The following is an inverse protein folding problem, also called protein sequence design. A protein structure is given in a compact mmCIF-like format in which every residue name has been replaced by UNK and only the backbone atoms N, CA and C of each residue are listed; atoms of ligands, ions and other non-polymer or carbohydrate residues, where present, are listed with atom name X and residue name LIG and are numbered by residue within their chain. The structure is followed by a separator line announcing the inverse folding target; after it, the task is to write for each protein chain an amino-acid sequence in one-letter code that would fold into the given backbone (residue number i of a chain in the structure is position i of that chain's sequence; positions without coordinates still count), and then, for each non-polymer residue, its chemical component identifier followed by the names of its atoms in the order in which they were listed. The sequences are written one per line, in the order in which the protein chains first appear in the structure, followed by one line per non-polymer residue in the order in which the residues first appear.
data_IF_429020461236
#
_entry.id   IF_429020461236
#
_cell.length_a   1.000
_cell.length_b   1.000
_cell.length_c   1.000
_cell.angle_alpha   90.00
_cell.angle_beta   90.00
_cell.angle_gamma   90.00
#
_symmetry.space_group_name_H-M   'P 1'
#
loop_
_entity.id
_entity.type
_entity.pdbx_description
1 polymer ?
#
# COMPACT_ATOMS: atom_id res chain seq x y z
N UNK A 1 62.51 36.60 -27.25
CA UNK A 1 61.42 36.85 -26.83
C UNK A 1 60.56 35.60 -26.92
N UNK A 2 60.72 34.92 -26.21
CA UNK A 2 59.44 33.62 -25.40
C UNK A 2 58.46 34.16 -25.17
N UNK A 3 57.56 33.65 -25.89
CA UNK A 3 55.83 33.63 -26.23
C UNK A 3 55.18 32.57 -25.25
N UNK A 4 54.78 32.80 -23.95
CA UNK A 4 54.33 31.83 -23.14
C UNK A 4 52.56 32.08 -23.56
N UNK A 5 52.21 30.89 -24.21
CA UNK A 5 50.71 30.36 -24.26
C UNK A 5 50.19 29.60 -23.11
N UNK A 6 49.34 30.47 -22.36
CA UNK A 6 48.66 30.08 -20.97
C UNK A 6 47.16 29.42 -21.69
N UNK A 7 47.48 28.06 -21.64
CA UNK A 7 45.80 27.09 -21.88
C UNK A 7 45.04 27.16 -20.55
N UNK A 8 43.95 28.19 -20.77
CA UNK A 8 42.76 27.96 -19.67
C UNK A 8 42.18 26.71 -20.14
N UNK A 9 42.49 25.58 -19.06
CA UNK A 9 41.31 24.31 -19.26
C UNK A 9 40.16 25.09 -18.35
N UNK A 10 38.96 24.89 -19.28
CA UNK A 10 37.67 25.70 -18.44
C UNK A 10 36.93 23.89 -18.24
N UNK A 11 37.09 23.65 -16.82
CA UNK A 11 36.30 22.63 -15.93
C UNK A 11 35.05 22.65 -16.01
N UNK A 12 34.31 22.32 -17.16
CA UNK A 12 32.22 22.96 -16.67
C UNK A 12 31.91 21.30 -15.63
N UNK A 13 31.95 21.95 -14.68
CA UNK A 13 31.13 21.33 -13.74
C UNK A 13 30.01 20.95 -14.19
N UNK A 14 29.48 19.97 -14.22
CA UNK A 14 27.76 19.83 -14.89
C UNK A 14 27.17 19.57 -13.23
N UNK A 15 26.28 20.21 -13.14
CA UNK A 15 25.73 19.88 -11.69
C UNK A 15 24.55 19.46 -12.78
N UNK A 16 24.57 17.86 -12.51
CA UNK A 16 24.09 16.79 -11.72
C UNK A 16 22.47 17.09 -10.60
N UNK A 17 21.39 18.31 -11.75
CA UNK A 17 20.30 18.34 -10.87
C UNK A 17 19.57 16.95 -10.33
N UNK A 18 20.07 16.24 -9.49
CA UNK A 18 19.02 15.44 -8.78
C UNK A 18 17.60 15.88 -8.14
N UNK A 19 16.64 16.25 -9.41
CA UNK A 19 15.50 16.28 -8.88
C UNK A 19 15.19 15.48 -7.69
N UNK A 20 15.05 15.26 -6.85
CA UNK A 20 14.72 14.57 -5.75
C UNK A 20 13.08 15.02 -6.26
N UNK A 21 12.36 13.93 -6.47
CA UNK A 21 10.92 14.02 -6.40
C UNK A 21 10.48 14.28 -4.96
N UNK A 22 9.60 15.28 -4.52
CA UNK A 22 9.21 15.61 -3.01
C UNK A 22 8.94 14.74 -2.53
N UNK A 23 9.62 14.73 -1.17
CA UNK A 23 9.59 13.35 -0.13
C UNK A 23 8.39 13.75 0.22
N UNK A 24 7.89 12.50 -0.12
CA UNK A 24 6.00 12.23 0.40
C UNK A 24 6.53 12.49 2.05
N UNK A 25 5.35 13.01 2.59
CA UNK A 25 5.37 13.32 3.98
C UNK A 25 4.96 11.96 4.71
N UNK A 26 6.10 11.30 5.51
CA UNK A 26 5.89 10.13 6.50
C UNK A 26 5.63 10.31 8.06
N UNK A 27 4.99 9.92 8.81
CA UNK A 27 5.17 9.70 9.91
C UNK A 27 5.18 9.38 10.95
N UNK A 28 5.72 9.53 11.69
CA UNK A 28 6.54 8.39 13.14
C UNK A 28 5.34 7.58 13.44
N UNK A 29 4.94 5.96 13.55
CA UNK A 29 4.57 5.43 14.19
C UNK A 29 5.52 4.24 15.27
N UNK A 30 4.88 4.92 16.56
CA UNK A 30 5.37 4.30 17.52
C UNK A 30 5.09 2.77 17.73
N UNK A 31 6.30 2.26 17.69
CA UNK A 31 5.56 0.51 17.61
C UNK A 31 5.14 0.35 19.07
N UNK A 32 4.21 -0.55 19.52
CA UNK A 32 4.21 -1.44 20.40
C UNK A 32 3.31 -2.79 20.10
N UNK A 33 3.00 -3.39 20.76
CA UNK A 33 1.84 -4.59 21.06
C UNK A 33 0.84 -4.66 20.86
N UNK A 34 0.29 -5.08 19.74
CA UNK A 34 -1.27 -5.56 19.94
C UNK A 34 -1.32 -6.82 19.84
N UNK A 35 -2.99 -7.15 19.61
CA UNK A 35 -3.45 -8.73 19.08
C UNK A 35 -4.39 -8.13 17.95
N UNK A 36 -3.80 -9.03 16.73
CA UNK A 36 -4.65 -8.88 15.56
C UNK A 36 -5.57 -9.81 15.68
N UNK A 37 -6.91 -9.51 15.01
CA UNK A 37 -8.12 -10.30 14.52
C UNK A 37 -7.95 -10.96 14.31
N UNK A 38 -6.97 -11.83 13.17
CA UNK A 38 -6.87 -12.75 12.29
C UNK A 38 -5.92 -13.04 12.23
N UNK A 39 -5.51 -14.40 11.49
CA UNK A 39 -4.37 -14.91 11.07
C UNK A 39 -2.93 -15.09 11.91
N UNK A 40 -3.03 -15.32 13.43
CA UNK A 40 -2.19 -15.50 14.73
C UNK A 40 -2.54 -15.76 15.78
N UNK A 41 -3.78 -16.95 16.02
CA UNK A 41 -4.44 -17.83 16.66
C UNK A 41 -4.38 -16.86 18.42
N UNK A 42 -4.68 -15.89 18.29
CA UNK A 42 -4.53 -15.01 19.31
C UNK A 42 -3.40 -14.34 20.19
N UNK A 43 -2.06 -14.65 19.41
CA UNK A 43 -0.99 -14.28 19.69
C UNK A 43 -0.40 -13.17 19.59
N UNK A 44 0.16 -12.40 20.48
CA UNK A 44 0.68 -10.76 20.57
C UNK A 44 1.35 -10.96 19.91
N UNK A 45 1.16 -9.57 18.73
CA UNK A 45 2.33 -9.26 17.86
C UNK A 45 3.26 -7.96 18.62
N UNK A 46 4.85 -8.29 18.49
CA UNK A 46 5.21 -6.60 18.56
C UNK A 46 5.43 -6.20 17.16
N UNK A 47 5.30 -4.46 17.31
CA UNK A 47 5.68 -3.73 15.97
C UNK A 47 6.73 -2.73 16.16
N UNK A 48 7.39 -2.76 15.39
CA UNK A 48 8.89 -1.90 15.87
C UNK A 48 8.14 -0.54 15.37
N UNK A 49 9.17 0.78 15.77
CA UNK A 49 9.09 1.50 15.52
C UNK A 49 9.07 1.74 14.28
N UNK A 50 8.78 2.50 12.93
CA UNK A 50 8.85 2.95 11.42
C UNK A 50 8.14 4.14 11.39
N UNK A 51 8.32 4.31 9.90
CA UNK A 51 7.49 5.48 9.54
C UNK A 51 7.12 5.01 8.34
N UNK A 52 5.68 5.72 8.17
CA UNK A 52 4.93 4.83 7.19
C UNK A 52 4.33 6.63 6.62
N UNK A 53 3.78 6.41 5.29
CA UNK A 53 3.76 7.29 4.15
C UNK A 53 2.07 8.12 4.41
N UNK A 54 1.89 9.37 4.75
CA UNK A 54 0.68 9.80 5.09
C UNK A 54 -0.40 9.39 4.07
N UNK A 55 -0.04 9.60 3.01
CA UNK A 55 -1.31 8.81 2.34
C UNK A 55 -0.73 8.08 1.37
N UNK A 56 -1.64 6.93 0.99
CA UNK A 56 -1.60 6.08 0.08
C UNK A 56 -0.23 6.53 -1.53
N UNK A 57 0.15 5.98 -2.39
CA UNK A 57 0.64 6.44 -3.62
C UNK A 57 -0.25 6.86 -4.49
N UNK A 58 -0.25 8.29 -5.13
CA UNK A 58 -0.91 8.99 -6.19
C UNK A 58 -0.39 8.61 -8.03
N UNK A 59 -1.58 8.56 -8.26
CA UNK A 59 -1.39 8.41 -9.88
C UNK A 59 0.03 9.33 -10.45
N UNK A 60 -0.45 10.40 -9.79
CA UNK A 60 1.12 11.51 -10.43
C UNK A 60 2.20 10.74 -9.90
N UNK A 61 2.82 10.55 -8.52
CA UNK A 61 4.14 10.02 -8.06
C UNK A 61 4.01 9.29 -9.13
N UNK A 62 3.20 7.61 -9.00
CA UNK A 62 3.70 6.77 -9.93
C UNK A 62 3.96 6.87 -11.57
N UNK A 63 2.90 8.08 -11.56
CA UNK A 63 3.83 8.75 -13.59
C UNK A 63 5.54 8.84 -13.18
N UNK A 64 5.49 9.50 -11.89
CA UNK A 64 6.89 10.18 -12.27
C UNK A 64 7.86 8.64 -11.91
N UNK A 65 7.57 7.90 -11.25
CA UNK A 65 8.03 7.02 -11.14
C UNK A 65 8.10 5.77 -12.22
N UNK A 66 7.23 5.70 -13.48
CA UNK A 66 7.52 5.39 -14.75
C UNK A 66 8.32 5.87 -15.71
N UNK A 67 8.56 7.41 -15.65
CA UNK A 67 9.71 8.27 -16.42
C UNK A 67 10.96 7.72 -16.19
N UNK A 68 11.54 7.72 -15.11
CA UNK A 68 12.52 6.92 -14.40
C UNK A 68 12.83 5.68 -15.00
N UNK A 69 11.84 4.99 -14.48
CA UNK A 69 11.91 3.69 -14.87
C UNK A 69 10.90 2.48 -15.53
N UNK A 70 11.71 2.67 -17.22
CA UNK A 70 10.63 2.52 -18.43
C UNK A 70 10.80 0.86 -18.32
N UNK A 71 10.84 0.13 -17.24
CA UNK A 71 11.12 -1.31 -17.30
C UNK A 71 9.45 -1.65 -17.01
N UNK A 72 9.31 -0.66 -16.10
CA UNK A 72 7.52 -0.86 -15.40
C UNK A 72 6.72 -0.30 -16.53
N UNK A 73 6.87 0.21 -17.09
CA UNK A 73 6.12 0.70 -18.34
C UNK A 73 5.12 -0.17 -18.26
N UNK A 74 3.74 -0.06 -18.95
CA UNK A 74 2.22 -0.43 -19.52
C UNK A 74 3.04 -1.67 -20.95
N UNK A 75 3.81 -0.98 -21.53
CA UNK A 75 4.56 -1.76 -22.69
C UNK A 75 5.46 -2.86 -22.42
N UNK A 76 6.11 -2.04 -21.61
CA UNK A 76 7.83 -2.81 -21.51
C UNK A 76 7.38 -4.45 -20.24
N UNK A 77 6.04 -4.12 -19.20
CA UNK A 77 6.48 -5.05 -18.22
C UNK A 77 6.22 -6.56 -18.41
N UNK A 78 7.06 -6.90 -18.01
CA UNK A 78 7.20 -8.81 -18.24
C UNK A 78 5.50 -9.33 -17.25
N UNK A 79 4.90 -10.51 -18.45
CA UNK A 79 4.07 -11.35 -17.71
C UNK A 79 4.02 -11.83 -16.45
N UNK A 80 5.32 -12.45 -16.12
CA UNK A 80 5.66 -12.76 -14.75
C UNK A 80 5.19 -11.83 -13.43
N UNK A 81 5.60 -10.12 -13.93
CA UNK A 81 5.98 -9.45 -12.87
C UNK A 81 4.06 -8.68 -12.78
N UNK A 82 3.45 -9.00 -13.88
CA UNK A 82 1.81 -8.50 -13.86
C UNK A 82 0.77 -9.40 -14.69
N UNK A 83 -0.25 -8.92 -14.52
CA UNK A 83 -1.08 -9.69 -15.27
C UNK A 83 -1.98 -8.52 -16.73
N UNK A 84 -2.70 -8.98 -16.99
CA UNK A 84 -3.25 -8.09 -18.18
C UNK A 84 -3.99 -6.69 -17.69
N UNK A 85 -4.28 -7.04 -16.51
CA UNK A 85 -5.16 -5.36 -16.12
C UNK A 85 -3.98 -4.52 -15.50
N UNK A 86 -2.90 -4.98 -15.52
CA UNK A 86 -1.40 -3.82 -15.41
C UNK A 86 -1.61 -2.62 -15.72
N UNK A 87 -2.25 -1.37 -15.05
CA UNK A 87 -2.07 0.13 -15.71
C UNK A 87 -3.36 -0.10 -16.38
N UNK A 88 -4.79 -1.15 -16.67
CA UNK A 88 -5.64 -0.55 -17.35
C UNK A 88 -6.75 0.43 -17.40
N UNK A 89 -6.09 1.13 -16.40
CA UNK A 89 -7.10 2.49 -16.90
C UNK A 89 -5.99 4.12 -17.29
N UNK A 90 -4.81 3.24 -17.83
CA UNK A 90 -3.96 3.98 -18.74
C UNK A 90 -4.06 3.81 -20.37
N UNK A 91 -4.00 5.09 -21.22
CA UNK A 91 -4.33 4.83 -22.68
C UNK A 91 -3.30 4.22 -23.15
N UNK A 92 -1.50 4.85 -22.57
CA UNK A 92 -0.35 4.46 -22.78
C UNK A 92 0.47 4.76 -22.03
N UNK A 93 1.59 4.32 -21.97
CA UNK A 93 3.27 4.06 -20.82
C UNK A 93 3.18 5.50 -19.85
N UNK A 94 2.80 6.41 -20.50
CA UNK A 94 2.49 7.71 -19.91
C UNK A 94 1.42 9.01 -20.14
N UNK A 95 0.76 7.89 -20.50
CA UNK A 95 -0.58 8.70 -20.41
C UNK A 95 -1.79 7.68 -19.74
N UNK A 96 -2.49 8.79 -18.95
CA UNK A 96 -3.44 7.92 -18.10
C UNK A 96 -4.16 8.30 -19.15
N UNK A 97 -5.66 7.58 -18.88
CA UNK A 97 -7.14 7.96 -19.24
C UNK A 97 -7.45 9.34 -18.90
N UNK A 98 -8.71 9.78 -19.35
CA UNK A 98 -8.88 11.38 -19.29
C UNK A 98 -9.91 11.38 -18.15
N UNK A 99 -10.56 10.06 -17.52
CA UNK A 99 -11.34 9.93 -16.24
C UNK A 99 -10.30 9.68 -15.01
N UNK A 100 -9.42 9.40 -15.09
CA UNK A 100 -8.51 9.43 -14.04
C UNK A 100 -7.83 10.91 -13.38
N UNK A 101 -7.31 10.88 -11.88
CA UNK A 101 -7.60 11.89 -11.59
C UNK A 101 -6.05 11.91 -10.91
N UNK A 102 -4.97 12.87 -10.94
CA UNK A 102 -3.70 12.68 -10.39
C UNK A 102 -3.57 12.51 -9.45
N UNK A 103 -4.72 13.42 -8.29
CA UNK A 103 -4.55 13.17 -6.93
C UNK A 103 -5.57 11.75 -6.66
N UNK A 104 -5.46 10.67 -7.42
CA UNK A 104 -5.90 9.66 -6.62
C UNK A 104 -5.43 8.96 -6.68
N UNK A 105 -5.35 7.60 -5.56
CA UNK A 105 -4.71 6.72 -5.82
C UNK A 105 -3.95 5.77 -7.07
N UNK A 106 -2.42 5.12 -7.32
CA UNK A 106 -2.46 4.53 -8.14
C UNK A 106 -3.47 3.28 -7.73
N UNK A 107 -3.67 2.85 -8.70
CA UNK A 107 -4.70 1.18 -9.00
C UNK A 107 -4.02 0.62 -10.04
N UNK A 108 -4.37 -0.87 -10.35
CA UNK A 108 -4.22 -1.48 -11.30
C UNK A 108 -2.70 -1.70 -11.75
N UNK A 109 -1.88 -2.08 -10.29
CA UNK A 109 -0.75 -2.33 -9.93
C UNK A 109 -0.21 -3.61 -9.26
N UNK A 110 0.66 -4.34 -9.67
CA UNK A 110 0.95 -5.46 -9.11
C UNK A 110 2.19 -5.32 -7.92
N UNK A 111 1.82 -6.09 -6.70
CA UNK A 111 2.72 -6.36 -5.58
C UNK A 111 4.13 -6.41 -6.26
N UNK A 112 4.64 -6.40 -7.19
CA UNK A 112 5.94 -6.56 -7.81
C UNK A 112 6.22 -5.07 -8.00
N UNK A 113 5.22 -4.56 -8.67
CA UNK A 113 5.75 -2.99 -8.87
C UNK A 113 5.63 -2.14 -7.79
N UNK A 114 4.46 -2.24 -7.49
CA UNK A 114 4.53 -1.80 -6.03
C UNK A 114 5.21 -1.56 -4.74
N UNK A 115 6.33 -2.92 -4.73
CA UNK A 115 7.44 -3.17 -4.11
C UNK A 115 8.56 -2.68 -4.77
N UNK A 116 8.67 -2.35 -6.56
CA UNK A 116 9.72 -2.01 -6.52
C UNK A 116 9.60 -0.09 -6.75
N UNK A 117 8.37 0.59 -6.89
CA UNK A 117 7.73 1.77 -6.41
C UNK A 117 8.91 2.05 -5.21
N UNK A 118 8.16 1.62 -4.43
CA UNK A 118 8.93 1.93 -2.44
C UNK A 118 10.55 1.88 -2.47
N UNK A 119 10.91 0.33 -2.94
CA UNK A 119 12.47 0.88 -2.98
C UNK A 119 13.40 1.57 -3.35
N UNK A 120 13.04 2.25 -4.88
CA UNK A 120 13.40 2.91 -5.59
C UNK A 120 13.57 4.29 -4.61
N UNK A 121 13.07 4.71 -3.59
CA UNK A 121 12.41 5.60 -2.17
C UNK A 121 13.42 5.18 -1.16
N UNK A 122 14.07 4.14 -1.47
CA UNK A 122 14.65 3.72 -0.06
C UNK A 122 13.48 3.36 1.31
N UNK A 123 12.37 3.21 0.59
CA UNK A 123 11.22 2.46 1.66
C UNK A 123 10.60 1.26 0.97
N UNK A 124 10.02 0.62 1.82
CA UNK A 124 9.13 -0.61 1.42
C UNK A 124 7.73 -0.53 1.75
N UNK A 125 7.56 -1.60 1.14
CA UNK A 125 5.85 -1.75 1.63
C UNK A 125 5.67 -2.04 2.86
N UNK A 126 4.70 -1.87 3.58
CA UNK A 126 3.97 -2.19 4.96
C UNK A 126 3.89 -4.27 5.38
N UNK A 127 4.20 -4.25 6.31
CA UNK A 127 3.85 -5.98 6.26
C UNK A 127 1.95 -5.81 7.07
N UNK A 128 1.54 -6.84 6.66
CA UNK A 128 0.43 -6.82 7.35
C UNK A 128 0.09 -6.33 8.80
N UNK A 129 1.23 -7.00 9.58
CA UNK A 129 1.02 -6.54 10.99
C UNK A 129 1.12 -5.08 10.88
N UNK A 130 2.35 -4.36 10.95
CA UNK A 130 2.21 -2.80 10.59
C UNK A 130 0.93 -1.92 9.64
N UNK A 131 0.44 -2.48 9.19
CA UNK A 131 -0.67 -1.80 8.28
C UNK A 131 -1.81 -1.83 9.13
N UNK A 132 -2.68 -3.24 9.78
CA UNK A 132 -3.14 -3.44 10.47
C UNK A 132 -3.38 -3.19 11.93
N UNK A 133 -1.61 -2.59 12.00
CA UNK A 133 -1.68 -1.27 13.67
C UNK A 133 -2.01 -0.22 13.54
N UNK A 134 -1.65 0.56 12.22
CA UNK A 134 -1.81 1.68 11.99
C UNK A 134 -3.19 2.01 11.67
N UNK A 135 -4.01 0.80 10.77
CA UNK A 135 -5.31 0.41 10.36
C UNK A 135 -6.37 0.91 11.60
N UNK A 136 -6.09 0.11 12.97
CA UNK A 136 -6.93 0.17 14.03
C UNK A 136 -7.09 1.59 15.15
N UNK A 137 -6.38 2.23 14.54
CA UNK A 137 -6.24 3.53 15.15
C UNK A 137 -7.74 4.99 14.43
N UNK A 138 -8.88 5.63 15.40
CA UNK A 138 -9.21 6.15 14.63
C UNK A 138 -8.58 7.98 15.08
N UNK A 139 -9.27 9.06 15.14
CA UNK A 139 -9.27 10.22 15.24
C UNK A 139 -8.41 10.61 16.42
N UNK A 140 -8.69 10.06 17.77
CA UNK A 140 -8.24 9.58 19.21
C UNK A 140 -7.76 8.93 19.75
N UNK A 141 -7.87 7.48 19.05
CA UNK A 141 -7.46 6.70 20.07
C UNK A 141 -6.96 5.81 19.10
N UNK A 142 -5.73 5.37 19.29
CA UNK A 142 -4.76 4.20 19.36
C UNK A 142 -5.47 2.61 18.45
N UNK A 143 -6.47 2.16 19.31
CA UNK A 143 -6.88 1.08 18.81
C UNK A 143 -8.46 1.77 19.21
N UNK A 144 -9.00 1.76 18.13
CA UNK A 144 -11.06 2.09 17.95
C UNK A 144 -11.53 0.89 17.83
N UNK A 145 -11.05 -0.27 17.54
CA UNK A 145 -11.93 -1.62 17.24
C UNK A 145 -12.58 -2.05 18.34
N UNK A 146 -12.74 -1.41 19.08
CA UNK A 146 -14.09 -1.72 20.52
C UNK A 146 -15.48 -0.66 20.69
N UNK A 147 -15.30 0.12 19.12
CA UNK A 147 -16.23 1.56 19.12
C UNK A 147 -16.85 0.93 18.05
N UNK A 148 -18.59 1.10 18.50
CA UNK A 148 -19.36 0.62 17.33
C UNK A 148 -19.19 1.63 15.53
N UNK A 149 -19.08 3.13 16.17
CA UNK A 149 -18.95 3.99 15.55
C UNK A 149 -17.99 3.70 14.58
N UNK A 150 -16.77 3.21 15.09
CA UNK A 150 -15.34 3.05 14.20
C UNK A 150 -15.42 1.79 12.90
N UNK A 151 -16.51 0.83 13.38
CA UNK A 151 -16.95 -0.73 12.73
C UNK A 151 -17.66 -0.14 11.70
N UNK A 152 -18.76 0.52 12.03
CA UNK A 152 -20.18 0.89 11.24
C UNK A 152 -19.86 1.91 10.06
N UNK A 153 -18.61 2.88 10.38
CA UNK A 153 -18.02 3.43 9.32
C UNK A 153 -17.45 2.58 8.20
N UNK A 154 -16.47 1.75 8.88
CA UNK A 154 -15.70 1.08 7.88
C UNK A 154 -16.92 0.21 7.09
N UNK A 155 -17.68 -0.15 7.42
CA UNK A 155 -18.75 -1.13 6.52
C UNK A 155 -19.65 -0.29 5.93
N UNK A 156 -19.95 0.97 6.30
CA UNK A 156 -20.75 1.74 5.24
C UNK A 156 -19.58 2.01 3.95
N UNK A 157 -18.16 2.58 4.67
CA UNK A 157 -17.33 3.02 2.76
C UNK A 157 -17.21 1.29 1.99
N UNK A 158 -17.51 0.09 2.34
CA UNK A 158 -17.35 -1.27 1.65
C UNK A 158 -18.96 -1.23 0.89
N UNK A 159 -19.61 -0.95 1.78
CA UNK A 159 -21.08 -1.14 0.76
C UNK A 159 -21.08 0.53 -0.09
N UNK A 160 -20.98 1.49 0.11
CA UNK A 160 -21.15 2.40 -0.52
C UNK A 160 -19.23 3.18 -0.79
N UNK A 161 -18.25 2.72 -1.78
CA UNK A 161 -16.78 3.02 -2.25
C UNK A 161 -17.28 4.62 -2.58
N UNK A 162 -16.23 5.29 -2.43
CA UNK A 162 -16.71 6.61 -2.96
C UNK A 162 -16.41 7.05 -4.30
N UNK A 163 -17.21 7.79 -4.88
CA UNK A 163 -17.62 7.86 -6.05
C UNK A 163 -16.42 8.83 -7.25
N UNK A 164 -15.75 9.68 -6.14
CA UNK A 164 -14.55 10.43 -6.62
C UNK A 164 -13.35 9.54 -5.85
N UNK A 165 -12.10 9.07 -6.20
CA UNK A 165 -11.48 8.68 -5.56
C UNK A 165 -10.35 9.45 -4.92
N UNK A 166 -10.44 10.66 -4.56
CA UNK A 166 -9.19 11.73 -4.32
C UNK A 166 -8.35 11.11 -2.74
N UNK A 167 -7.41 11.50 -2.93
CA UNK A 167 -6.60 11.29 -1.56
C UNK A 167 -6.66 12.18 -0.68
N UNK A 168 -6.37 12.02 0.72
CA UNK A 168 -7.18 12.81 1.91
C UNK A 168 -7.95 13.33 2.12
N UNK A 169 -9.30 12.89 1.73
CA UNK A 169 -10.65 13.53 2.18
C UNK A 169 -10.96 12.55 3.37
N UNK A 170 -10.75 11.76 3.76
CA UNK A 170 -10.92 10.63 5.00
C UNK A 170 -10.12 11.69 6.25
N UNK A 171 -11.03 11.81 7.30
CA UNK A 171 -10.69 11.84 8.66
C UNK A 171 -9.13 11.34 8.74
N UNK A 172 -7.80 11.99 8.98
CA UNK A 172 -6.65 11.36 9.57
C UNK A 172 -6.87 10.29 11.03
N UNK A 173 -6.15 9.57 11.15
CA UNK A 173 -6.04 8.84 12.08
C UNK A 173 -5.32 9.69 13.27
N UNK A 174 -5.21 9.13 14.52
CA UNK A 174 -4.42 10.04 15.24
C UNK A 174 -2.80 9.96 15.40
N UNK A 175 -2.52 8.94 14.63
CA UNK A 175 -0.79 8.68 13.52
C UNK A 175 -0.47 9.93 13.01
N UNK A 176 -1.57 10.79 12.37
CA UNK A 176 -1.92 11.54 11.08
C UNK A 176 -1.94 10.93 9.92
N UNK A 177 -2.42 9.25 9.77
CA UNK A 177 -2.65 9.08 8.20
C UNK A 177 -3.56 8.96 8.05
N UNK A 178 -3.87 9.35 6.84
CA UNK A 178 -4.78 9.40 5.52
C UNK A 178 -5.49 7.95 4.80
N UNK A 179 -6.98 8.24 4.84
CA UNK A 179 -7.47 7.03 3.71
C UNK A 179 -7.23 5.67 3.78
N UNK A 180 -6.57 4.94 4.87
CA UNK A 180 -6.66 3.23 5.31
C UNK A 180 -7.85 2.59 4.99
N UNK A 181 -8.88 3.09 5.50
CA UNK A 181 -9.93 2.71 5.29
C UNK A 181 -10.86 3.50 3.93
N UNK A 182 -11.99 2.44 3.03
CA UNK A 182 -12.79 3.57 2.43
C UNK A 182 -12.16 4.17 1.19
N UNK A 183 -11.06 3.94 0.94
CA UNK A 183 -10.25 4.75 -0.98
C UNK A 183 -9.76 3.47 -1.61
N UNK A 184 -8.67 2.54 -0.93
CA UNK A 184 -8.77 1.59 -1.77
C UNK A 184 -8.06 0.49 -0.84
N UNK A 185 -8.04 -1.10 -1.26
CA UNK A 185 -7.45 -2.09 -0.98
C UNK A 185 -5.74 -1.48 -0.84
N UNK A 186 -4.53 -2.28 0.12
CA UNK A 186 -3.47 -1.84 -0.27
C UNK A 186 -2.70 -3.03 -0.46
N UNK A 187 -1.74 -3.01 -1.15
CA UNK A 187 -0.86 -4.35 -0.84
C UNK A 187 0.31 -4.17 0.64
N UNK A 188 0.20 -5.32 0.63
CA UNK A 188 1.51 -5.62 2.11
C UNK A 188 2.78 -5.93 1.64
N UNK A 189 3.58 -6.44 2.49
CA UNK A 189 4.65 -6.84 1.47
C UNK A 189 4.90 -8.35 1.90
N UNK A 190 4.09 -8.83 2.94
CA UNK A 190 3.85 -9.93 3.45
C UNK A 190 2.07 -10.61 3.01
N UNK A 191 1.62 -10.44 1.90
CA UNK A 191 0.29 -10.29 1.92
C UNK A 191 -0.70 -11.63 1.77
N UNK A 192 0.41 -12.82 1.49
CA UNK A 192 0.18 -14.05 1.54
C UNK A 192 0.55 -14.69 2.92
N UNK A 193 0.67 -13.94 3.97
CA UNK A 193 1.18 -14.27 5.06
C UNK A 193 0.52 -15.14 5.99
N UNK A 194 -0.82 -14.98 5.90
CA UNK A 194 -2.43 -15.62 6.42
C UNK A 194 -2.55 -16.86 5.58
N UNK A 195 -1.96 -17.50 4.74
CA UNK A 195 -2.05 -18.91 4.02
C UNK A 195 -0.92 -19.61 4.85
N UNK A 196 -0.16 -19.32 6.07
CA UNK A 196 1.21 -20.19 6.17
C UNK A 196 0.87 -20.47 7.69
N UNK A 197 -0.04 -20.20 8.39
CA UNK A 197 -0.36 -20.93 9.67
C UNK A 197 -0.17 -22.45 9.51
N UNK A 198 0.56 -23.10 10.40
CA UNK A 198 0.71 -24.54 10.16
C UNK A 198 -0.83 -25.30 10.48
N UNK A 199 -1.73 -24.93 10.52
CA UNK A 199 -2.67 -25.84 10.11
C UNK A 199 -3.22 -25.74 8.89
N UNK A 200 -2.95 -24.87 7.76
CA UNK A 200 -3.66 -25.28 6.69
C UNK A 200 -2.95 -26.09 6.39
N UNK A 201 -1.91 -27.18 6.33
CA UNK A 201 -1.23 -28.17 5.47
C UNK A 201 -1.89 -29.88 5.89
N UNK A 202 -2.97 -29.43 6.99
CA UNK A 202 -3.35 -31.13 7.66
C UNK A 202 -5.13 -30.97 7.12
N UNK A 203 -5.88 -30.20 6.69
CA UNK A 203 -7.30 -30.24 5.89
C UNK A 203 -7.29 -29.36 4.84
N UNK A 204 -7.00 -29.93 3.75
CA UNK A 204 -7.43 -29.53 2.02
C UNK A 204 -9.02 -29.41 2.37
N UNK A 205 -9.71 -29.76 2.94
CA UNK A 205 -11.31 -29.69 2.57
C UNK A 205 -11.87 -28.36 3.87
N UNK A 206 -10.78 -28.36 5.00
CA UNK A 206 -11.49 -27.03 6.09
C UNK A 206 -11.60 -25.54 5.14
N UNK A 207 -10.00 -25.58 4.54
CA UNK A 207 -9.73 -24.36 3.71
C UNK A 207 -11.33 -23.65 2.87
N UNK A 208 -11.91 -24.39 2.39
CA UNK A 208 -12.75 -24.28 1.52
C UNK A 208 -13.79 -23.64 2.56
N UNK A 209 -14.41 -24.45 3.32
CA UNK A 209 -15.02 -23.67 4.28
C UNK A 209 -14.94 -22.50 4.77
N UNK A 210 -13.67 -22.33 5.12
CA UNK A 210 -13.06 -21.07 5.92
C UNK A 210 -13.99 -19.56 4.90
N UNK A 211 -13.66 -19.99 3.83
CA UNK A 211 -13.47 -18.61 2.70
C UNK A 211 -15.15 -18.67 2.36
N UNK A 212 -16.22 -19.94 2.37
CA UNK A 212 -17.07 -20.20 2.25
C UNK A 212 -18.28 -20.00 3.95
N UNK A 213 -17.27 -20.73 4.21
CA UNK A 213 -18.65 -20.44 5.80
C UNK A 213 -18.57 -19.72 6.99
N UNK A 214 -17.51 -18.73 6.62
CA UNK A 214 -17.67 -17.98 7.66
C UNK A 214 -18.67 -16.86 7.27
N UNK A 215 -19.32 -16.42 6.41
CA UNK A 215 -20.64 -15.81 6.05
C UNK A 215 -21.56 -16.24 7.17
N UNK A 216 -21.89 -17.63 7.75
CA UNK A 216 -22.58 -17.87 8.62
C UNK A 216 -21.75 -18.04 10.36
N UNK A 217 -20.54 -17.47 10.35
CA UNK A 217 -20.70 -16.88 11.79
C UNK A 217 -20.70 -16.13 12.16
N UNK A 218 -22.16 -15.92 13.06
CA UNK A 218 -22.17 -14.75 13.83
C UNK A 218 -22.25 -13.15 13.29
N UNK A 219 -22.91 -12.72 12.12
CA UNK A 219 -22.72 -11.53 11.76
C UNK A 219 -23.12 -10.68 13.01
N UNK A 220 -22.94 -10.99 14.29
CA UNK A 220 -23.23 -9.91 15.34
C UNK A 220 -22.04 -8.98 15.73
N UNK A 221 -21.06 -9.57 15.29
CA UNK A 221 -19.38 -8.68 15.60
C UNK A 221 -19.27 -7.97 14.45
N UNK A 222 -19.45 -7.27 13.79
CA UNK A 222 -18.90 -5.98 12.41
C UNK A 222 -17.54 -5.67 12.73
N UNK A 223 -17.11 -5.83 13.77
CA UNK A 223 -15.72 -5.48 14.28
C UNK A 223 -14.94 -6.73 12.85
N UNK A 224 -15.25 -7.84 13.76
CA UNK A 224 -14.47 -9.16 12.94
C UNK A 224 -14.78 -9.22 11.54
N UNK A 225 -16.03 -8.62 10.78
CA UNK A 225 -16.08 -9.14 9.63
C UNK A 225 -15.58 -8.05 9.09
N UNK A 226 -15.46 -6.57 9.11
CA UNK A 226 -14.16 -5.59 8.38
C UNK A 226 -12.48 -6.33 8.45
N UNK A 227 -12.77 -6.63 9.69
CA UNK A 227 -10.85 -7.59 9.91
C UNK A 227 -10.98 -8.54 8.26
N UNK A 228 -12.12 -9.52 9.13
CA UNK A 228 -12.31 -10.48 8.02
C UNK A 228 -12.16 -10.30 6.67
N UNK A 229 -12.74 -8.97 6.02
CA UNK A 229 -12.79 -9.18 4.59
C UNK A 229 -11.39 -8.19 3.88
N UNK A 230 -10.14 -7.99 5.05
CA UNK A 230 -9.26 -7.51 4.95
C UNK A 230 -8.15 -8.51 4.47
N UNK A 231 -8.16 -9.63 5.41
CA UNK A 231 -7.43 -10.34 5.66
C UNK A 231 -7.86 -11.48 4.23
N UNK A 232 -9.47 -12.28 4.04
CA UNK A 232 -9.47 -12.71 2.88
C UNK A 232 -9.34 -12.16 1.70
N UNK A 233 -9.14 -11.21 1.19
CA UNK A 233 -8.90 -10.45 0.01
C UNK A 233 -7.23 -10.35 -0.10
N UNK A 234 -6.49 -10.45 0.93
CA UNK A 234 -5.09 -10.63 0.86
C UNK A 234 -4.97 -12.03 0.59
N UNK A 235 -5.47 -12.94 0.96
CA UNK A 235 -5.32 -14.45 1.11
C UNK A 235 -5.90 -15.12 -0.69
N UNK A 236 -6.74 -14.23 -1.14
CA UNK A 236 -7.10 -14.35 -3.10
C UNK A 236 -6.16 -14.16 -3.86
N UNK A 237 -5.28 -12.90 -2.94
CA UNK A 237 -4.14 -12.16 -4.17
C UNK A 237 -2.75 -13.07 -4.66
N UNK A 238 -2.56 -12.87 -5.70
CA UNK A 238 -1.15 -13.41 -6.06
C UNK A 238 -0.53 -12.36 -6.86
N UNK A 239 1.04 -12.15 -6.39
CA UNK A 239 1.76 -11.38 -7.10
C UNK A 239 1.59 -10.55 -8.23
N UNK A 240 1.64 -11.14 -8.71
CA UNK A 240 1.24 -10.31 -10.54
C UNK A 240 -0.13 -9.85 -10.57
N UNK A 241 -1.24 -9.83 -9.54
CA UNK A 241 -2.41 -9.61 -9.71
C UNK A 241 -2.83 -7.92 -10.09
N UNK A 242 -3.30 -7.18 -10.70
CA UNK A 242 -3.42 -5.53 -11.06
C UNK A 242 -5.13 -5.33 -10.73
N UNK A 243 -5.71 -5.08 -9.78
CA UNK A 243 -7.26 -4.84 -9.36
C UNK A 243 -7.33 -3.31 -9.61
N UNK A 244 -8.98 -2.69 -9.70
CA UNK A 244 -9.37 -1.85 -10.68
C UNK A 244 -8.76 -0.51 -8.56
N UNK A 245 -9.17 -1.91 -7.65
CA UNK A 245 -9.62 -1.14 -6.33
C UNK A 245 -8.13 -1.05 -5.08
N UNK A 246 -6.79 -1.83 -5.96
CA UNK A 246 -5.96 -2.26 -5.32
C UNK A 246 -4.43 -1.83 -5.59
N UNK A 247 -4.18 -0.39 -4.25
CA UNK A 247 -3.26 0.63 -4.70
C UNK A 247 -2.17 -0.12 -3.34
N UNK A 248 -1.19 1.22 -3.17
CA UNK A 248 -0.26 0.53 -2.07
C UNK A 248 0.43 2.00 -1.34
N UNK A 249 0.78 1.93 -0.39
CA UNK A 249 1.45 2.88 0.30
C UNK A 249 2.84 2.67 0.67
N UNK A 250 3.78 3.22 1.22
CA UNK A 250 5.18 2.84 1.22
C UNK A 250 5.47 3.23 3.17
N UNK A 251 6.27 2.53 3.66
CA UNK A 251 6.98 2.80 5.04
C UNK A 251 8.45 2.18 4.84
N UNK A 252 9.09 3.34 5.77
CA UNK A 252 10.55 2.93 5.89
C UNK A 252 10.84 3.00 7.39
N UNK A 253 11.85 1.70 7.60
CA UNK A 253 12.92 1.28 8.76
C UNK A 253 13.44 2.63 9.57
N UNK A 254 13.75 2.86 10.77
CA UNK A 254 14.28 3.66 11.41
C UNK A 254 16.08 2.98 11.58
N UNK A 255 16.58 3.82 10.52
CA UNK A 255 17.85 3.59 10.80
C UNK A 255 18.41 3.73 12.50
N UNK A 256 18.72 2.98 12.92
CA UNK A 256 19.58 3.15 14.22
C UNK A 256 21.09 3.70 13.66
#
# INVERSE_FOLDING_TARGET
MKTRVFSLFLMCLVFQNFVFGQAKDMVLIEGSRYLPLYGRDSTVVEVKDFKMDVYPVSVEDYMTFLKENPKWRKSNIKGLFADKSYLANWQSDLKMDDSVIPNSPITNVSWFAAKAYCECQDKRLPTVDEWEYVAMADETTKDARIKPEYNARILAWYEQPRKVPVIGESPKNIWGVYDLHGLVWEWTLDFNSVLITGESRKDSDKDSNLFCGSASINATDLMNYAAFMRYAIRGSLKAKNSMKNLGFRCVQDIKE
#
